data_IF_255434379233
#
_entry.id   IF_255434379233
#
_cell.length_a   1.000
_cell.length_b   1.000
_cell.length_c   1.000
_cell.angle_alpha   90.00
_cell.angle_beta   90.00
_cell.angle_gamma   90.00
#
_symmetry.space_group_name_H-M   'P 1'
#
loop_
_entity.id
_entity.type
_entity.pdbx_description
1 polymer ?
#
# COMPACT_ATOMS: atom_id res chain seq x y z
N UNK A 1 -5.35 -1.77 9.72
CA UNK A 1 -4.81 -0.76 10.45
C UNK A 1 -3.40 -1.26 11.24
N UNK A 2 -3.43 -1.91 12.39
CA UNK A 2 -2.94 -2.50 12.93
C UNK A 2 -1.16 -3.11 12.25
N UNK A 3 -0.93 -4.07 11.14
CA UNK A 3 -0.13 -3.68 10.07
C UNK A 3 0.35 -2.76 10.01
N UNK A 4 -0.36 -1.28 9.62
CA UNK A 4 0.21 -0.22 8.90
C UNK A 4 1.22 0.16 10.19
N UNK A 5 0.63 0.67 11.28
CA UNK A 5 1.42 0.92 12.29
C UNK A 5 2.20 0.48 12.67
N UNK A 6 2.37 -0.66 12.69
CA UNK A 6 4.13 -1.59 13.21
C UNK A 6 5.04 -1.51 12.15
N UNK A 7 4.55 -1.17 10.83
CA UNK A 7 5.43 -1.06 9.32
C UNK A 7 5.94 0.29 8.97
N UNK A 8 4.96 1.13 9.61
CA UNK A 8 5.58 2.60 10.15
C UNK A 8 6.80 2.93 10.85
N UNK A 9 7.18 2.32 11.97
CA UNK A 9 8.18 1.85 13.39
C UNK A 9 9.87 1.85 12.62
N UNK A 10 9.63 0.85 11.46
CA UNK A 10 10.72 0.85 10.48
C UNK A 10 11.35 1.73 9.71
N UNK A 11 12.45 2.58 9.85
CA UNK A 11 13.05 3.01 9.44
C UNK A 11 13.00 3.26 8.00
N UNK A 12 12.83 4.41 7.29
CA UNK A 12 12.52 4.17 5.79
C UNK A 12 11.07 3.88 5.15
N UNK A 13 10.42 3.12 6.17
CA UNK A 13 9.42 2.81 5.51
C UNK A 13 8.13 3.22 5.56
N UNK A 14 6.95 3.73 4.61
CA UNK A 14 5.99 4.35 4.16
C UNK A 14 4.77 3.76 4.16
N UNK A 15 4.07 2.80 4.92
CA UNK A 15 3.32 1.54 4.35
C UNK A 15 1.57 2.74 4.35
N UNK A 16 1.22 1.93 2.66
CA UNK A 16 0.18 2.18 2.20
C UNK A 16 -0.99 1.57 2.79
N UNK A 17 -2.02 1.79 2.77
CA UNK A 17 -3.33 0.75 2.83
C UNK A 17 -4.13 1.15 2.20
N UNK A 18 -4.37 0.54 1.06
CA UNK A 18 -5.30 0.18 -0.22
C UNK A 18 -6.18 -0.94 -0.23
N UNK A 19 -7.30 -0.82 -0.75
CA UNK A 19 -8.04 -2.31 -1.04
C UNK A 19 -7.99 -2.93 -2.27
N UNK A 20 -7.94 -4.00 -2.39
CA UNK A 20 -7.81 -4.45 -3.61
C UNK A 20 -8.85 -4.67 -4.42
N UNK A 21 -8.28 -4.08 -5.86
CA UNK A 21 -9.59 -4.41 -6.81
C UNK A 21 -9.68 -6.22 -7.06
N UNK A 22 -10.48 -5.97 -7.87
CA UNK A 22 -10.98 -7.40 -8.61
C UNK A 22 -10.31 -8.50 -9.39
N UNK A 23 -9.55 -7.67 -10.14
CA UNK A 23 -8.32 -7.78 -10.96
C UNK A 23 -6.95 -7.11 -10.29
N UNK A 24 -5.99 -7.97 -10.50
CA UNK A 24 -4.68 -7.81 -9.92
C UNK A 24 -3.65 -6.70 -10.54
N UNK A 25 -3.59 -6.80 -12.23
CA UNK A 25 -3.26 -5.96 -12.77
C UNK A 25 -3.30 -4.66 -12.72
N UNK A 26 -4.96 -3.87 -12.06
CA UNK A 26 -5.55 -2.99 -12.05
C UNK A 26 -5.33 -2.84 -10.42
N UNK A 27 -5.15 -3.64 -9.47
CA UNK A 27 -4.77 -3.11 -7.90
C UNK A 27 -3.22 -2.46 -8.39
N UNK A 28 -2.35 -3.32 -9.04
CA UNK A 28 -1.21 -2.39 -9.05
C UNK A 28 -0.88 -1.41 -10.08
N UNK A 29 -1.82 -1.03 -10.75
CA UNK A 29 -2.03 -0.03 -11.87
C UNK A 29 -2.38 1.23 -10.19
N UNK A 30 -3.53 0.90 -9.79
CA UNK A 30 -3.50 1.88 -8.56
C UNK A 30 -2.74 1.95 -7.59
N UNK A 31 -1.91 1.19 -7.09
CA UNK A 31 -1.22 0.77 -6.53
C UNK A 31 0.48 2.41 -6.63
N UNK A 32 0.99 1.82 -8.15
CA UNK A 32 1.62 3.15 -8.95
C UNK A 32 1.14 4.26 -8.82
N UNK A 33 -0.41 4.11 -9.19
CA UNK A 33 -0.67 5.58 -9.41
C UNK A 33 -0.59 6.77 -7.90
N UNK A 34 -1.08 5.63 -6.88
CA UNK A 34 -0.85 6.31 -5.78
C UNK A 34 0.54 7.07 -5.20
N UNK A 35 1.43 6.21 -5.70
CA UNK A 35 2.84 6.51 -5.47
C UNK A 35 3.68 7.77 -6.56
N UNK A 36 2.81 8.18 -7.02
CA UNK A 36 3.70 9.39 -7.96
C UNK A 36 3.04 10.67 -7.48
#
# INVERSE_FOLDING_TARGET
ERVRQRLALYQGVCPICMEFLDDAEETFKAALSFLK
#
